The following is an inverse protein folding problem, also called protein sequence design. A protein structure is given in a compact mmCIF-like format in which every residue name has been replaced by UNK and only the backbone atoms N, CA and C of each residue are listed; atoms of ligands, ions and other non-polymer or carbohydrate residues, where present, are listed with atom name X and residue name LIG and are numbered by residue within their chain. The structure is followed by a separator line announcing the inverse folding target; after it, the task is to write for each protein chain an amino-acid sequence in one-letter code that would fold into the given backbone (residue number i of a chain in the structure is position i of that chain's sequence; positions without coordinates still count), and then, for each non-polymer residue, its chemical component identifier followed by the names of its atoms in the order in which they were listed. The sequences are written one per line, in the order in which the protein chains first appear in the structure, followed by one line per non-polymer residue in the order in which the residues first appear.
data_IF_695888969753
#
_entry.id   IF_695888969753
#
_cell.length_a   1.000
_cell.length_b   1.000
_cell.length_c   1.000
_cell.angle_alpha   90.00
_cell.angle_beta   90.00
_cell.angle_gamma   90.00
#
_symmetry.space_group_name_H-M   'P 1'
#
loop_
_entity.id
_entity.type
_entity.pdbx_description
1 polymer ?
#
# COMPACT_ATOMS: atom_id res chain seq x y z
N UNK A 1 -4.42 -1.49 -5.50
CA UNK A 1 -5.31 -2.23 -6.23
C UNK A 1 -5.11 -2.17 -7.81
N UNK A 2 -4.65 -3.11 -8.90
CA UNK A 2 -4.14 -3.44 -10.22
C UNK A 2 -2.80 -3.38 -10.30
N UNK A 3 -1.88 -4.20 -9.14
CA UNK A 3 -0.27 -4.22 -8.82
C UNK A 3 0.22 -2.96 -8.29
N UNK A 4 -0.37 -1.92 -8.31
CA UNK A 4 0.49 -0.65 -7.95
C UNK A 4 0.26 -0.72 -6.54
N UNK A 5 2.29 -0.56 -6.33
CA UNK A 5 2.21 -0.39 -4.83
C UNK A 5 2.78 0.74 -4.46
N UNK A 6 1.88 1.40 -3.91
CA UNK A 6 2.21 3.23 -3.07
C UNK A 6 2.67 2.97 -2.01
N UNK A 7 2.91 1.94 -1.42
CA UNK A 7 3.38 1.79 -0.17
C UNK A 7 3.91 0.59 0.11
N UNK A 8 5.37 0.72 -0.34
CA UNK A 8 6.33 -0.55 -0.49
C UNK A 8 6.26 -0.72 0.99
N UNK A 9 6.29 -2.33 1.70
CA UNK A 9 6.35 -2.23 3.38
C UNK A 9 5.73 -2.05 4.15
N UNK A 10 4.63 -1.82 4.01
CA UNK A 10 3.78 -2.16 5.08
C UNK A 10 2.79 -2.82 5.33
N UNK A 11 2.92 -2.93 6.60
CA UNK A 11 2.19 -4.08 7.17
C UNK A 11 0.67 -3.70 7.68
N UNK A 12 -0.01 -4.74 7.75
CA UNK A 12 -1.81 -4.69 8.10
C UNK A 12 -1.87 -4.77 9.77
N UNK A 13 -0.73 -5.31 10.87
CA UNK A 13 -0.79 -5.66 11.53
C UNK A 13 0.34 -4.98 12.88
N UNK A 14 1.29 -4.28 12.17
CA UNK A 14 2.03 -3.17 13.18
C UNK A 14 1.46 -2.28 14.03
N UNK A 15 0.02 -1.70 13.84
CA UNK A 15 -0.32 -0.42 14.25
C UNK A 15 -0.32 0.41 14.07
N UNK A 16 0.07 0.72 12.58
CA UNK A 16 0.97 2.33 12.10
C UNK A 16 0.06 2.27 11.10
N UNK A 17 -0.02 3.62 10.44
CA UNK A 17 -0.93 4.27 8.83
C UNK A 17 0.68 4.22 8.00
N UNK A 18 0.70 4.00 7.10
CA UNK A 18 1.44 4.27 6.05
C UNK A 18 0.94 5.68 5.21
N UNK A 19 1.94 6.59 5.41
CA UNK A 19 0.99 8.06 5.00
C UNK A 19 2.05 8.44 3.32
N UNK A 20 1.71 8.32 2.31
CA UNK A 20 2.50 8.25 1.13
C UNK A 20 1.83 9.97 0.60
N UNK A 21 2.52 11.02 0.42
CA UNK A 21 2.39 12.32 -0.15
C UNK A 21 3.12 12.27 -1.15
N UNK A 22 2.46 12.26 -2.26
CA UNK A 22 3.10 12.64 -3.71
C UNK A 22 3.07 14.40 -3.98
N UNK A 23 4.39 14.96 -4.19
CA UNK A 23 3.92 16.03 -4.71
C UNK A 23 3.26 16.43 -6.12
N UNK A 24 3.50 17.55 -6.55
CA UNK A 24 2.56 17.76 -7.83
C UNK A 24 3.99 17.07 -9.21
N UNK A 25 3.27 16.29 -10.08
CA UNK A 25 4.02 15.92 -11.62
C UNK A 25 4.11 16.80 -12.60
N UNK A 26 4.68 16.62 -13.48
CA UNK A 26 4.89 17.63 -14.67
C UNK A 26 4.32 15.99 -15.63
N UNK A 27 3.94 16.24 -16.90
CA UNK A 27 3.86 15.57 -18.07
C UNK A 27 5.03 14.21 -18.39
N UNK A 28 6.09 15.06 -18.01
CA UNK A 28 7.47 14.37 -18.28
C UNK A 28 7.75 13.07 -17.11
N UNK A 29 7.31 13.59 -16.18
CA UNK A 29 7.57 12.57 -14.81
C UNK A 29 6.46 11.80 -14.35
N UNK A 30 5.14 11.74 -15.51
CA UNK A 30 3.81 11.05 -14.67
C UNK A 30 4.53 9.44 -15.68
N UNK A 31 4.98 9.38 -16.63
CA UNK A 31 5.55 7.87 -16.78
C UNK A 31 6.26 7.33 -16.09
N UNK A 32 7.50 7.82 -14.99
CA UNK A 32 8.59 7.34 -14.87
C UNK A 32 7.96 6.69 -13.59
N UNK A 33 6.99 7.49 -12.99
CA UNK A 33 6.14 7.81 -11.38
C UNK A 33 5.48 6.72 -11.17
N UNK A 34 4.71 6.42 -12.97
CA UNK A 34 3.86 5.41 -12.67
C UNK A 34 4.56 4.03 -13.04
N UNK A 35 5.66 3.79 -13.40
CA UNK A 35 6.45 2.59 -13.57
C UNK A 35 6.83 2.45 -12.08
N UNK A 36 7.47 3.23 -11.31
CA UNK A 36 8.01 3.11 -10.24
C UNK A 36 6.70 2.43 -9.09
N UNK A 37 5.65 2.74 -9.29
CA UNK A 37 4.38 2.24 -8.32
C UNK A 37 4.15 0.50 -9.00
N UNK A 38 4.43 0.36 -10.14
CA UNK A 38 4.20 -1.07 -10.58
C UNK A 38 5.28 -2.32 -10.25
N UNK A 39 6.49 -1.14 -10.12
CA UNK A 39 7.91 -2.07 -9.69
C UNK A 39 8.19 -2.02 -8.25
N UNK A 40 7.35 -1.45 -7.18
CA UNK A 40 8.11 -1.18 -5.92
C UNK A 40 8.50 -0.14 -5.66
N UNK A 41 9.29 0.77 -6.52
CA UNK A 41 10.14 1.78 -5.99
C UNK A 41 9.83 3.06 -5.95
N UNK A 42 8.23 2.78 -5.72
CA UNK A 42 8.02 4.44 -5.73
C UNK A 42 8.40 5.66 -4.35
N UNK A 43 8.84 4.73 -4.05
CA UNK A 43 9.68 5.28 -2.31
C UNK A 43 10.72 6.04 -2.50
N UNK A 44 11.65 5.38 -3.90
CA UNK A 44 12.26 6.50 -4.11
C UNK A 44 12.80 7.31 -5.33
N UNK A 45 11.38 8.17 -5.05
CA UNK A 45 11.12 8.84 -5.83
C UNK A 45 11.47 10.31 -4.65
N UNK A 46 11.98 11.52 -5.64
CA UNK A 46 12.26 12.54 -4.65
C UNK A 46 10.87 13.40 -4.35
N UNK A 47 10.24 12.88 -5.25
CA UNK A 47 8.50 13.89 -5.28
C UNK A 47 7.72 12.56 -4.06
N UNK A 48 8.31 11.75 -3.78
CA UNK A 48 7.03 11.00 -2.41
C UNK A 48 8.01 11.26 -1.63
N UNK A 49 7.13 11.18 -0.35
CA UNK A 49 7.08 11.70 1.30
C UNK A 49 6.75 10.89 1.66
N UNK A 50 7.35 9.61 2.41
CA UNK A 50 6.30 8.48 3.43
C UNK A 50 6.50 8.25 4.26
N UNK A 51 5.57 8.25 5.29
CA UNK A 51 5.73 8.70 6.62
C UNK A 51 4.98 7.34 7.32
N UNK A 52 5.47 7.14 8.29
CA UNK A 52 4.55 6.31 9.62
C UNK A 52 4.34 6.64 10.72
N UNK A 53 3.15 6.59 11.09
CA UNK A 53 1.98 7.52 12.00
C UNK A 53 0.83 7.00 12.86
N UNK A 54 0.36 7.04 13.51
CA UNK A 54 -0.51 6.65 14.53
C UNK A 54 -1.36 7.60 14.10
N UNK A 55 -1.79 8.67 14.13
CA UNK A 55 -2.46 9.94 13.99
C UNK A 55 -1.89 10.56 13.00
N UNK A 56 -3.04 11.23 12.12
CA UNK A 56 -2.53 12.34 11.17
C UNK A 56 -3.88 13.16 10.68
N UNK A 57 -3.55 13.90 11.12
CA UNK A 57 -4.27 15.65 10.98
C UNK A 57 -3.75 16.36 9.40
N UNK A 58 -4.65 16.30 8.42
CA UNK A 58 -4.82 16.53 7.05
C UNK A 58 -5.57 18.16 6.84
N UNK A 59 -4.75 18.99 7.19
CA UNK A 59 -5.90 20.51 6.18
C UNK A 59 -5.10 20.49 5.37
N UNK A 60 -6.59 21.41 4.47
CA UNK A 60 -6.43 21.76 3.42
C UNK A 60 -7.18 23.25 2.68
N UNK A 61 -7.14 24.03 1.79
CA UNK A 61 -7.44 25.39 1.62
C UNK A 61 -9.30 25.16 1.75
N UNK A 62 -9.74 24.19 1.34
CA UNK A 62 -11.06 24.27 1.44
C UNK A 62 -11.48 23.16 1.96
N UNK A 63 -12.93 22.55 1.61
CA UNK A 63 -13.79 21.47 1.82
C UNK A 63 -13.71 20.68 0.35
N UNK A 64 -13.74 19.45 0.49
CA UNK A 64 -14.13 18.74 -1.28
C UNK A 64 -13.93 17.30 -1.09
N UNK A 65 -14.22 16.91 -2.18
CA UNK A 65 -14.01 15.29 -2.18
C UNK A 65 -12.96 14.16 -1.90
N UNK A 66 -13.02 13.41 -1.23
CA UNK A 66 -12.01 12.39 -0.74
C UNK A 66 -12.52 10.95 -1.42
N UNK A 67 -11.80 10.00 -1.49
CA UNK A 67 -12.06 8.23 -1.53
C UNK A 67 -11.96 7.61 -0.42
N UNK A 68 -12.78 7.14 0.19
CA UNK A 68 -12.69 6.19 1.16
C UNK A 68 -13.07 4.61 0.73
N UNK A 69 -12.67 3.28 0.75
CA UNK A 69 -12.28 2.24 0.19
C UNK A 69 -12.65 2.28 -1.22
N UNK A 70 -12.52 3.01 -2.17
CA UNK A 70 -13.24 3.85 -3.21
C UNK A 70 -14.52 4.39 -3.54
N UNK A 71 -15.10 4.94 -2.38
CA UNK A 71 -16.03 5.54 -3.03
C UNK A 71 -15.91 6.76 -2.11
N UNK A 72 -16.60 8.02 -3.16
CA UNK A 72 -16.74 9.45 -2.73
C UNK A 72 -17.17 9.88 -1.96
N UNK A 73 -16.70 10.68 -1.04
CA UNK A 73 -17.61 11.29 0.42
C UNK A 73 -16.84 12.70 -0.19
N UNK A 74 -17.72 13.80 0.27
CA UNK A 74 -17.41 14.95 0.90
C UNK A 74 -16.86 15.22 2.39
N UNK A 75 -15.84 15.82 2.46
CA UNK A 75 -15.16 16.37 3.89
C UNK A 75 -14.59 17.65 3.78
N UNK A 76 -14.74 17.95 5.19
CA UNK A 76 -14.06 19.44 5.59
C UNK A 76 -12.80 19.75 5.32
N UNK A 77 -12.55 20.59 5.79
CA UNK A 77 -10.96 21.75 5.12
C UNK A 77 -10.05 20.72 6.31
N UNK A 78 -10.56 20.20 7.44
CA UNK A 78 -9.51 19.55 8.28
C UNK A 78 -10.30 17.96 8.57
N UNK A 79 -8.95 17.29 8.00
CA UNK A 79 -9.33 16.00 8.25
C UNK A 79 -8.58 15.14 9.42
N UNK A 80 -9.07 14.51 10.68
CA UNK A 80 -8.52 13.75 11.49
C UNK A 80 -8.72 12.09 11.33
N UNK A 81 -7.63 11.35 10.81
CA UNK A 81 -7.63 9.97 10.71
C UNK A 81 -6.29 9.59 11.91
N UNK A 82 -7.11 8.32 12.59
CA UNK A 82 -6.24 7.49 13.87
C UNK A 82 -6.25 6.04 13.07
N UNK A 83 -5.71 5.48 13.81
CA UNK A 83 -5.60 3.90 13.25
C UNK A 83 -6.03 3.59 15.21
N UNK A 84 -6.78 2.63 14.88
CA UNK A 84 -7.61 1.53 16.10
C UNK A 84 -6.75 0.05 15.57
N UNK A 85 -5.59 0.26 16.61
CA UNK A 85 -4.40 -1.24 16.71
C UNK A 85 -5.65 -2.15 16.77
N UNK A 86 -5.91 -3.78 15.99
CA UNK A 86 -6.21 -4.56 16.84
C UNK A 86 -7.98 -4.28 16.49
N UNK A 87 -8.36 -3.09 16.10
CA UNK A 87 -10.00 -2.72 16.07
C UNK A 87 -10.97 -3.89 15.55
N UNK A 88 -10.40 -5.13 15.00
CA UNK A 88 -11.10 -5.70 14.31
C UNK A 88 -10.49 -7.06 14.73
N UNK A 89 -11.33 -8.21 14.83
CA UNK A 89 -10.93 -9.43 15.17
C UNK A 89 -11.61 -10.45 13.97
N UNK A 90 -10.54 -10.88 13.16
CA UNK A 90 -10.63 -11.35 12.09
C UNK A 90 -10.11 -12.59 12.18
N UNK A 91 -11.34 -13.36 11.33
CA UNK A 91 -10.63 -15.07 11.08
C UNK A 91 -9.01 -15.26 10.22
N UNK A 92 -8.34 -15.55 10.26
CA UNK A 92 -6.82 -15.78 9.48
C UNK A 92 -6.28 -17.26 9.61
N UNK A 93 -5.92 -17.67 8.55
CA UNK A 93 -5.54 -18.63 8.37
C UNK A 93 -4.16 -19.03 9.66
N UNK A 94 -4.22 -20.37 10.07
CA UNK A 94 -3.14 -20.46 11.22
C UNK A 94 -1.82 -20.49 10.33
N UNK A 95 -0.39 -20.19 11.29
CA UNK A 95 0.69 -20.33 11.09
C UNK A 95 0.96 -21.55 10.19
N UNK A 96 0.76 -22.36 10.66
CA UNK A 96 0.83 -24.23 10.31
C UNK A 96 0.20 -24.01 8.69
N UNK A 97 -0.92 -23.10 8.60
CA UNK A 97 -1.66 -23.38 6.84
C UNK A 97 -1.13 -22.45 5.93
N UNK A 98 -0.36 -20.73 6.64
CA UNK A 98 0.50 -20.31 6.03
C UNK A 98 2.00 -20.70 5.58
N UNK A 99 2.30 -21.68 6.56
CA UNK A 99 3.97 -22.02 6.17
C UNK A 99 3.61 -23.38 5.03
N UNK A 100 2.53 -24.26 5.32
CA UNK A 100 2.13 -24.82 4.35
C UNK A 100 2.51 -24.98 2.60
N UNK A 101 1.37 -23.13 2.41
CA UNK A 101 0.76 -23.06 1.54
C UNK A 101 2.58 -21.64 1.02
N UNK A 102 3.46 -21.52 1.36
CA UNK A 102 4.60 -21.15 1.18
C UNK A 102 5.28 -22.18 0.61
N UNK A 103 5.42 -23.28 0.80
CA UNK A 103 6.12 -24.75 0.96
C UNK A 103 5.59 -25.19 -0.92
N UNK A 104 3.91 -25.72 -0.69
CA UNK A 104 3.36 -25.47 -2.10
C UNK A 104 3.99 -24.32 -2.87
N UNK A 105 3.87 -23.37 -2.80
CA UNK A 105 4.51 -22.04 -3.65
C UNK A 105 6.10 -21.98 -4.17
N UNK A 106 6.37 -22.51 -3.43
CA UNK A 106 7.75 -23.22 -3.79
C UNK A 106 8.23 -24.06 -4.63
N UNK A 107 7.63 -25.68 -4.12
CA UNK A 107 7.93 -26.44 -4.81
C UNK A 107 7.38 -26.44 -6.38
N UNK A 108 6.44 -25.20 -6.54
CA UNK A 108 5.38 -25.54 -7.88
C UNK A 108 6.31 -24.24 -8.22
N UNK A 109 6.87 -23.69 -7.91
CA UNK A 109 7.85 -22.42 -8.52
C UNK A 109 9.20 -23.41 -9.13
N UNK A 110 9.82 -24.15 -8.20
CA UNK A 110 10.69 -24.65 -8.68
C UNK A 110 10.59 -26.04 -9.54
N UNK A 111 9.66 -26.88 -9.26
CA UNK A 111 8.63 -27.43 -10.45
C UNK A 111 8.54 -27.04 -12.31
N UNK A 112 8.08 -25.51 -12.02
CA UNK A 112 7.31 -25.15 -13.29
C UNK A 112 8.81 -24.66 -13.63
N UNK A 113 10.24 -23.82 -13.31
CA UNK A 113 11.37 -23.61 -13.60
C UNK A 113 11.90 -24.90 -14.12
N UNK A 114 12.13 -26.37 -13.31
CA UNK A 114 13.02 -27.23 -13.91
C UNK A 114 12.30 -27.94 -14.84
N UNK A 115 10.81 -27.97 -15.42
CA UNK A 115 10.26 -27.56 -16.71
C UNK A 115 10.52 -26.99 -18.26
N UNK A 116 11.20 -25.92 -17.80
CA UNK A 116 11.45 -24.99 -18.65
C UNK A 116 13.12 -25.23 -19.13
N UNK A 117 14.01 -25.74 -17.96
CA UNK A 117 15.76 -26.12 -18.19
C UNK A 117 15.82 -27.72 -19.02
N UNK A 118 14.42 -28.57 -18.89
CA UNK A 118 14.74 -29.92 -19.70
C UNK A 118 13.78 -29.72 -20.92
#
# INVERSE_FOLDING_TARGET
GNDAFIAPGASMDDGKMNVSVLKPLNALEIPQTTIQLFTKNIDKNSKMTSLLTRNLHIKRSKAGVMHIDGEPIHTDSEINVRIVHKGLKVFVPSSADLIERKRKENENVFSALTRWFN
#
